data_IF_773697180213
#
_entry.id   IF_773697180213
#
_cell.length_a   1.000
_cell.length_b   1.000
_cell.length_c   1.000
_cell.angle_alpha   90.00
_cell.angle_beta   90.00
_cell.angle_gamma   90.00
#
_symmetry.space_group_name_H-M   'P 1'
#
loop_
_entity.id
_entity.type
_entity.pdbx_description
1 polymer ?
#
# COMPACT_ATOMS: atom_id res chain seq x y z
N UNK A 1 10.32 11.53 -17.53
CA UNK A 1 11.77 11.24 -16.73
C UNK A 1 11.83 9.67 -16.03
N UNK A 2 12.66 9.04 -16.16
CA UNK A 2 12.61 7.59 -15.92
C UNK A 2 13.78 7.86 -14.22
N UNK A 3 12.23 8.00 -13.00
CA UNK A 3 12.90 8.09 -11.88
C UNK A 3 13.88 6.72 -11.49
N UNK A 4 14.90 6.95 -10.83
CA UNK A 4 15.95 5.69 -10.40
C UNK A 4 15.08 4.37 -9.87
N UNK A 5 14.84 3.53 -10.45
CA UNK A 5 14.16 2.04 -9.59
C UNK A 5 14.34 1.54 -7.68
N UNK A 6 13.43 1.49 -7.03
CA UNK A 6 13.79 1.83 -5.70
C UNK A 6 14.57 0.87 -5.51
N UNK A 7 15.63 0.83 -4.90
CA UNK A 7 16.92 0.12 -4.14
C UNK A 7 16.41 -0.95 -3.21
N UNK A 8 14.80 -0.61 -2.37
CA UNK A 8 14.91 -1.76 -1.71
C UNK A 8 14.20 -2.83 -2.64
N UNK A 9 13.39 -2.71 -3.97
CA UNK A 9 13.47 -3.48 -4.87
C UNK A 9 14.56 -4.89 -5.11
N UNK A 10 15.67 -4.41 -5.16
CA UNK A 10 16.76 -4.78 -5.37
C UNK A 10 18.02 -5.59 -4.51
N UNK A 11 17.10 -4.87 -3.22
CA UNK A 11 18.23 -5.39 -1.76
C UNK A 11 18.01 -6.84 -0.85
N UNK A 12 18.40 -7.61 -0.30
CA UNK A 12 18.54 -9.05 0.31
C UNK A 12 17.50 -8.70 1.58
N UNK A 13 17.26 -9.64 1.98
CA UNK A 13 15.90 -9.37 2.91
C UNK A 13 16.74 -8.99 4.38
N UNK A 14 18.10 -9.09 5.00
CA UNK A 14 18.75 -8.66 6.00
C UNK A 14 18.99 -7.32 5.86
N UNK A 15 19.04 -6.65 4.76
CA UNK A 15 19.20 -4.96 4.15
C UNK A 15 18.26 -4.73 3.92
N UNK A 16 17.09 -4.85 3.77
CA UNK A 16 15.75 -4.61 3.78
C UNK A 16 15.27 -4.28 5.97
N UNK A 17 15.56 -5.56 6.41
CA UNK A 17 15.30 -5.61 8.40
C UNK A 17 15.98 -4.19 8.64
N UNK A 18 17.24 -4.23 8.20
CA UNK A 18 18.15 -2.85 8.78
C UNK A 18 18.43 -1.50 8.07
N UNK A 19 16.76 -1.49 6.74
CA UNK A 19 16.89 -0.32 6.09
C UNK A 19 17.92 0.38 5.73
N UNK A 20 19.00 -0.42 5.36
CA UNK A 20 20.39 -0.25 4.74
C UNK A 20 20.48 0.52 3.16
N UNK A 21 19.58 0.25 2.44
CA UNK A 21 19.26 1.42 1.57
C UNK A 21 19.21 2.84 1.69
N UNK A 22 18.67 2.97 2.67
CA UNK A 22 18.66 4.37 3.07
C UNK A 22 19.73 5.25 3.42
N UNK A 23 20.59 4.18 4.08
CA UNK A 23 21.86 4.81 3.57
C UNK A 23 22.80 5.68 2.74
N UNK A 24 22.43 5.20 1.81
CA UNK A 24 22.78 5.85 0.52
C UNK A 24 22.41 7.51 -0.31
N UNK A 25 20.71 7.31 0.20
CA UNK A 25 20.06 8.77 0.48
C UNK A 25 20.88 9.76 2.02
N UNK A 26 20.95 8.69 3.05
CA UNK A 26 21.80 9.89 3.82
C UNK A 26 22.97 10.52 3.50
N UNK A 27 23.61 9.65 3.10
CA UNK A 27 25.46 9.98 2.43
C UNK A 27 25.02 11.53 1.49
N UNK A 28 24.08 10.84 0.68
CA UNK A 28 24.24 12.15 -0.78
C UNK A 28 23.40 13.60 0.10
N UNK A 29 22.27 13.23 0.99
CA UNK A 29 21.92 14.39 1.62
C UNK A 29 23.21 14.85 2.40
N UNK A 30 24.04 14.34 3.14
CA UNK A 30 25.06 15.01 4.50
C UNK A 30 26.06 15.65 3.08
N UNK A 31 26.17 15.44 1.37
CA UNK A 31 27.12 15.81 0.89
C UNK A 31 26.28 17.32 0.16
N UNK A 32 25.36 17.18 -0.28
CA UNK A 32 24.52 18.65 -0.64
C UNK A 32 22.84 18.48 0.02
N UNK A 33 22.17 19.39 -0.53
CA UNK A 33 20.56 19.27 0.09
C UNK A 33 19.99 18.34 -1.29
N UNK A 34 19.13 17.64 -0.54
CA UNK A 34 18.46 16.68 -1.83
C UNK A 34 17.69 17.37 -2.54
N UNK A 35 17.22 16.79 -3.27
CA UNK A 35 15.70 17.11 -4.78
C UNK A 35 14.68 16.38 -4.76
N UNK A 36 14.06 16.64 -5.44
CA UNK A 36 12.97 15.86 -5.83
C UNK A 36 13.04 14.51 -6.46
N UNK A 37 14.18 14.72 -7.60
CA UNK A 37 14.59 13.88 -8.52
C UNK A 37 15.68 12.66 -7.71
N UNK A 38 16.11 13.06 -6.85
CA UNK A 38 16.83 12.51 -5.74
C UNK A 38 16.15 11.17 -4.99
N UNK A 39 14.37 11.29 -4.90
CA UNK A 39 13.72 10.69 -3.57
C UNK A 39 13.02 9.36 -5.46
N UNK A 40 13.38 8.37 -4.62
CA UNK A 40 13.06 7.22 -4.82
C UNK A 40 11.60 7.12 -5.34
N UNK A 41 11.22 6.04 -6.39
CA UNK A 41 9.79 5.65 -7.11
C UNK A 41 8.93 5.15 -5.92
N UNK A 42 7.73 4.96 -5.73
CA UNK A 42 6.74 4.63 -5.20
C UNK A 42 6.80 3.25 -5.35
N UNK A 43 7.11 2.39 -4.47
CA UNK A 43 7.13 0.56 -3.94
C UNK A 43 5.84 0.27 -5.01
N UNK A 44 6.10 -0.75 -5.20
CA UNK A 44 4.48 -1.17 -6.30
C UNK A 44 3.68 -1.56 -4.92
N UNK A 45 4.17 -2.23 -3.99
CA UNK A 45 3.24 -2.09 -2.56
C UNK A 45 2.51 -1.40 -1.87
N UNK A 46 3.04 -0.40 -2.44
CA UNK A 46 2.59 0.88 -1.45
C UNK A 46 1.58 2.08 -2.13
N UNK A 47 1.83 1.78 -3.69
CA UNK A 47 0.70 2.24 -4.81
C UNK A 47 -0.52 2.19 -4.31
N UNK A 48 -1.32 3.26 -4.46
CA UNK A 48 -2.78 3.29 -3.81
C UNK A 48 -4.00 2.60 -4.51
N UNK A 49 -3.24 3.26 -6.01
CA UNK A 49 -4.37 2.54 -7.17
C UNK A 49 -4.70 1.23 -7.06
N UNK A 50 -3.81 0.22 -6.80
CA UNK A 50 -4.26 -1.49 -6.81
C UNK A 50 -5.20 -1.78 -5.39
N UNK A 51 -4.79 -0.90 -4.35
CA UNK A 51 -5.29 -1.38 -2.78
C UNK A 51 -7.17 -0.55 -3.51
N UNK A 52 -7.18 0.30 -3.96
CA UNK A 52 -8.19 1.06 -4.27
C UNK A 52 -9.39 0.47 -4.82
N UNK A 53 -8.73 0.25 -6.22
CA UNK A 53 -9.30 -0.85 -7.16
C UNK A 53 -10.14 -2.22 -6.17
N UNK A 54 -9.43 -2.87 -5.46
CA UNK A 54 -10.00 -3.61 -4.74
C UNK A 54 -10.76 -3.50 -3.16
N UNK A 55 -10.33 -2.30 -3.16
CA UNK A 55 -11.27 -1.70 -1.71
C UNK A 55 -13.10 -1.54 -2.98
N UNK A 56 -13.02 -0.95 -4.13
CA UNK A 56 -14.11 -0.49 -4.99
C UNK A 56 -14.81 -2.18 -5.55
N UNK A 57 -14.02 -2.67 -5.71
CA UNK A 57 -14.77 -3.74 -5.80
C UNK A 57 -15.07 -4.90 -4.55
N UNK A 58 -14.65 -4.55 -3.55
CA UNK A 58 -14.87 -4.92 -2.41
C UNK A 58 -16.54 -4.84 -2.15
N UNK A 59 -16.48 -3.22 -1.92
CA UNK A 59 -17.66 -1.83 -2.11
C UNK A 59 -18.96 -3.06 -2.70
N UNK A 60 -18.92 -2.63 -3.87
CA UNK A 60 -19.69 -2.65 -5.19
C UNK A 60 -20.35 -4.49 -4.77
N UNK A 61 -19.84 -5.24 -4.25
CA UNK A 61 -20.19 -6.67 -3.79
C UNK A 61 -20.51 -6.31 -2.48
N UNK A 62 -20.46 -5.75 -1.87
CA UNK A 62 -21.17 -5.67 -0.78
C UNK A 62 -22.96 -4.33 -0.88
N UNK A 63 -22.95 -3.75 -1.53
CA UNK A 63 -23.65 -3.22 -2.00
C UNK A 63 -25.07 -4.14 -3.18
N UNK A 64 -24.20 -4.95 -3.91
CA UNK A 64 -24.98 -6.44 -4.55
C UNK A 64 -25.96 -7.00 -3.70
N UNK A 65 -24.97 -8.02 -1.83
CA UNK A 65 -25.30 -8.37 -1.20
C UNK A 65 -26.69 -7.30 -0.59
N UNK A 66 -26.24 -6.19 -0.08
CA UNK A 66 -27.40 -6.15 0.67
C UNK A 66 -29.28 -5.60 -0.26
N UNK A 67 -28.99 -5.75 -1.41
CA UNK A 67 -29.54 -5.32 -2.65
C UNK A 67 -30.44 -6.85 -3.06
N UNK A 68 -29.72 -7.55 -2.38
CA UNK A 68 -30.16 -8.98 -2.57
C UNK A 68 -30.94 -9.19 -1.33
N UNK A 69 -30.87 -9.05 -0.47
CA UNK A 69 -31.32 -9.03 1.30
C UNK A 69 -32.38 -8.92 0.94
N UNK A 70 -33.49 -9.58 0.53
CA UNK A 70 -35.13 -9.28 0.88
C UNK A 70 -35.10 -8.73 1.84
N UNK A 71 -34.31 -9.15 3.32
CA UNK A 71 -34.52 -8.82 4.82
C UNK A 71 -33.87 -7.22 5.01
N UNK A 72 -34.62 -6.51 5.35
CA UNK A 72 -34.42 -5.07 5.13
C UNK A 72 -33.57 -4.66 6.45
N UNK A 73 -32.84 -5.98 6.98
CA UNK A 73 -31.73 -5.85 8.29
C UNK A 73 -30.08 -5.88 7.55
N UNK A 74 -29.78 -5.77 6.05
CA UNK A 74 -28.67 -5.93 5.49
C UNK A 74 -28.48 -4.85 5.20
N UNK A 75 -27.57 -3.98 5.91
CA UNK A 75 -27.18 -2.42 5.41
C UNK A 75 -25.45 -2.89 4.92
N UNK A 76 -25.83 -2.03 3.77
CA UNK A 76 -23.99 -1.78 3.49
C UNK A 76 -23.22 -1.22 4.29
N UNK A 77 -22.00 -1.60 4.92
CA UNK A 77 -21.35 -0.96 5.29
C UNK A 77 -19.74 -0.76 5.04
N UNK A 78 -19.44 0.67 4.86
CA UNK A 78 -18.06 0.40 4.10
C UNK A 78 -17.04 0.27 5.00
N UNK A 79 -17.35 -0.48 6.39
CA UNK A 79 -15.94 -0.75 7.70
C UNK A 79 -15.96 -2.35 7.37
N UNK A 80 -17.24 -3.01 6.62
CA UNK A 80 -16.67 -4.78 6.43
C UNK A 80 -15.87 -4.61 4.89
N UNK A 81 -15.86 -3.70 4.26
CA UNK A 81 -15.61 -3.64 2.88
C UNK A 81 -14.04 -3.35 3.16
N UNK A 82 -13.76 -2.31 3.88
CA UNK A 82 -12.44 -2.07 4.56
C UNK A 82 -11.68 -2.99 5.08
N UNK A 83 -12.42 -4.32 6.01
CA UNK A 83 -12.06 -5.10 7.32
C UNK A 83 -11.16 -6.55 6.34
N UNK A 84 -12.34 -6.38 4.77
CA UNK A 84 -11.92 -7.64 4.07
C UNK A 84 -11.11 -7.17 3.49
N UNK A 85 -10.57 -6.12 2.27
CA UNK A 85 -8.86 -5.86 2.07
C UNK A 85 -8.11 -6.27 2.95
N UNK A 86 -7.99 -5.18 3.90
CA UNK A 86 -6.92 -4.74 4.73
C UNK A 86 -6.83 -5.91 6.23
N UNK A 87 -7.98 -6.39 6.66
CA UNK A 87 -7.91 -6.48 7.84
C UNK A 87 -6.79 -7.92 8.07
N UNK A 88 -6.37 -8.93 6.39
CA UNK A 88 -5.70 -9.91 6.69
C UNK A 88 -4.32 -9.16 7.00
N UNK A 89 -3.61 -8.32 6.55
CA UNK A 89 -2.63 -8.19 6.54
C UNK A 89 -1.97 -7.47 8.05
N UNK A 90 -2.85 -7.03 8.49
CA UNK A 90 -2.85 -6.38 9.98
C UNK A 90 -3.15 -7.37 10.92
N UNK A 91 -4.15 -8.43 10.77
CA UNK A 91 -4.21 -9.52 11.94
C UNK A 91 -2.86 -10.40 11.71
N UNK A 92 -1.47 -10.65 11.07
CA UNK A 92 -0.58 -10.94 11.16
C UNK A 92 0.16 -10.27 11.81
N UNK A 93 -0.19 -9.26 11.80
CA UNK A 93 1.10 -8.04 12.85
C UNK A 93 0.54 -7.53 13.90
N UNK A 94 -0.58 -8.04 14.46
CA UNK A 94 -1.49 -8.06 15.94
C UNK A 94 -1.95 -9.09 16.13
#
# INVERSE_FOLDING_TARGET
MSKSQHPYLKSNQFQKLFHSWVSSLLQLGRKRPLEIDDVFDILPDDQSQPWTDRLEKAWENEIVLANKSNNNKYKPSLFRATWKVYGSRYYVIG
#
